data_IF_736100207961
#
_entry.id   IF_736100207961
#
_cell.length_a   1.000
_cell.length_b   1.000
_cell.length_c   1.000
_cell.angle_alpha   90.00
_cell.angle_beta   90.00
_cell.angle_gamma   90.00
#
_symmetry.space_group_name_H-M   'P 1'
#
loop_
_entity.id
_entity.type
_entity.pdbx_description
1 polymer ?
#
# COMPACT_ATOMS: atom_id res chain seq x y z
N UNK A 1 21.51 -13.06 23.41
CA UNK A 1 21.55 -11.39 22.93
C UNK A 1 22.88 -11.48 22.14
N UNK A 2 21.78 -10.99 20.67
CA UNK A 2 23.19 -11.11 19.65
C UNK A 2 22.09 -9.86 18.79
N UNK A 3 22.54 -8.75 18.80
CA UNK A 3 22.01 -7.38 18.36
C UNK A 3 21.66 -7.19 16.72
N UNK A 4 22.73 -8.00 15.81
CA UNK A 4 22.53 -7.78 14.78
C UNK A 4 21.15 -8.75 14.42
N UNK A 5 20.64 -9.94 15.00
CA UNK A 5 19.89 -11.00 14.73
C UNK A 5 18.41 -9.77 15.05
N UNK A 6 18.62 -9.16 16.17
CA UNK A 6 17.30 -8.03 16.47
C UNK A 6 17.37 -7.13 15.62
N UNK A 7 18.34 -5.92 14.93
CA UNK A 7 18.52 -5.25 14.08
C UNK A 7 17.81 -5.91 12.65
N UNK A 8 18.31 -7.20 12.43
CA UNK A 8 18.14 -8.26 11.07
C UNK A 8 16.56 -8.34 11.13
N UNK A 9 16.03 -8.30 11.82
CA UNK A 9 14.57 -8.94 12.40
C UNK A 9 13.68 -7.64 12.26
N UNK A 10 14.47 -6.76 13.00
CA UNK A 10 14.11 -5.32 13.06
C UNK A 10 13.08 -4.41 11.25
N UNK A 11 14.76 -4.55 10.78
CA UNK A 11 14.60 -4.34 9.45
C UNK A 11 13.70 -4.45 8.63
N UNK A 12 14.12 -6.11 8.70
CA UNK A 12 12.85 -7.41 8.01
C UNK A 12 11.49 -6.91 8.22
N UNK A 13 11.20 -6.12 9.07
CA UNK A 13 9.40 -6.32 9.79
C UNK A 13 9.34 -4.54 9.25
N UNK A 14 9.98 -3.88 9.09
CA UNK A 14 9.91 -2.66 8.19
C UNK A 14 9.48 -2.73 7.23
N UNK A 15 10.35 -3.31 6.20
CA UNK A 15 10.78 -3.82 4.98
C UNK A 15 9.37 -4.26 4.33
N UNK A 16 8.84 -5.34 4.93
CA UNK A 16 7.64 -6.48 5.29
C UNK A 16 6.44 -5.15 5.22
N UNK A 17 6.42 -4.25 6.04
CA UNK A 17 5.74 -3.58 6.12
C UNK A 17 5.49 -2.51 5.18
N UNK A 18 6.50 -1.89 4.74
CA UNK A 18 6.21 -1.13 3.28
C UNK A 18 6.30 -2.04 2.17
N UNK A 19 6.68 -3.60 1.98
CA UNK A 19 6.52 -4.23 0.95
C UNK A 19 4.55 -4.46 0.86
N UNK A 20 4.37 -4.71 1.93
CA UNK A 20 2.59 -4.65 1.76
C UNK A 20 2.21 -3.08 1.40
N UNK A 21 2.55 -2.57 1.59
CA UNK A 21 1.95 -1.02 1.20
C UNK A 21 2.44 -0.67 -0.61
N UNK A 22 3.28 -1.00 -0.88
CA UNK A 22 4.14 -1.22 -2.39
C UNK A 22 2.57 -2.04 -3.37
N UNK A 23 2.89 -3.12 -2.48
CA UNK A 23 1.52 -4.01 -3.08
C UNK A 23 0.19 -3.39 -3.27
N UNK A 24 -0.53 -3.06 -2.37
CA UNK A 24 -1.21 -2.15 -2.30
C UNK A 24 -1.46 -0.57 -3.60
N UNK A 25 -0.07 -0.37 -3.59
CA UNK A 25 -0.61 0.57 -4.57
C UNK A 25 -0.26 0.54 -5.66
N UNK A 26 0.43 -1.02 -6.04
CA UNK A 26 0.59 -1.81 -7.32
C UNK A 26 -0.62 -2.40 -7.62
N UNK A 27 -0.87 -2.30 -7.08
CA UNK A 27 -2.64 -2.96 -7.08
C UNK A 27 -3.19 -2.19 -7.56
N UNK A 28 -3.55 -1.17 -6.75
CA UNK A 28 -4.14 -0.13 -7.55
C UNK A 28 -4.42 0.46 -8.67
N UNK A 29 -2.99 0.90 -8.97
CA UNK A 29 -2.53 1.27 -9.85
C UNK A 29 -2.29 0.67 -11.49
N UNK A 30 -2.49 -1.11 -11.02
CA UNK A 30 -2.31 -1.88 -12.28
C UNK A 30 -3.80 -1.81 -12.85
N UNK A 31 -4.60 -1.81 -12.07
CA UNK A 31 -6.15 -1.72 -11.81
C UNK A 31 -6.80 -0.60 -12.65
N UNK A 32 -6.27 0.69 -12.24
CA UNK A 32 -6.62 2.29 -13.00
C UNK A 32 -6.21 1.68 -14.20
N UNK A 33 -5.04 1.44 -14.34
CA UNK A 33 -4.10 1.27 -15.92
C UNK A 33 -4.52 0.53 -16.99
N UNK A 34 -5.17 -0.67 -16.12
CA UNK A 34 -6.23 -1.50 -17.54
C UNK A 34 -7.47 -1.02 -17.40
N UNK A 35 -8.05 -0.25 -16.42
CA UNK A 35 -9.45 0.10 -16.69
C UNK A 35 -9.22 1.16 -17.61
N UNK A 36 -8.42 2.32 -17.46
CA UNK A 36 -7.99 3.13 -18.10
C UNK A 36 -7.63 2.74 -19.64
N UNK A 37 -7.10 1.76 -20.31
CA UNK A 37 -6.32 0.92 -21.38
C UNK A 37 -7.27 0.68 -22.10
N UNK A 38 -8.12 0.07 -21.56
CA UNK A 38 -9.31 -0.78 -21.91
C UNK A 38 -10.14 0.46 -22.91
N UNK A 39 -10.33 1.75 -22.83
CA UNK A 39 -10.99 2.96 -23.59
C UNK A 39 -12.80 2.72 -22.56
N UNK A 40 -12.97 2.20 -22.10
CA UNK A 40 -14.15 1.89 -21.36
C UNK A 40 -14.57 3.35 -20.50
N UNK A 41 -13.18 3.93 -19.77
CA UNK A 41 -13.99 4.88 -18.89
C UNK A 41 -12.74 6.31 -19.52
N UNK A 42 -13.81 7.14 -19.20
CA UNK A 42 -13.32 8.65 -19.78
C UNK A 42 -11.69 8.99 -18.95
N UNK A 43 -10.93 9.55 -19.61
CA UNK A 43 -9.48 9.20 -18.64
C UNK A 43 -9.45 10.58 -17.58
N UNK A 44 -10.53 11.14 -17.33
CA UNK A 44 -10.46 11.91 -16.22
C UNK A 44 -11.65 11.14 -15.01
N UNK A 45 -11.89 10.41 -15.34
CA UNK A 45 -12.64 9.09 -14.41
C UNK A 45 -11.57 7.90 -13.82
N UNK A 46 -10.80 7.53 -14.64
CA UNK A 46 -9.16 6.70 -14.58
C UNK A 46 -8.34 7.80 -13.13
N UNK A 47 -8.50 8.77 -13.74
CA UNK A 47 -7.62 9.70 -12.63
C UNK A 47 -8.12 9.65 -11.58
N UNK A 48 -9.42 9.98 -11.36
CA UNK A 48 -10.07 9.91 -10.09
C UNK A 48 -9.64 9.21 -9.39
N UNK A 49 -10.19 7.83 -9.89
CA UNK A 49 -10.20 6.27 -9.54
C UNK A 49 -8.55 5.94 -8.67
N UNK A 50 -7.60 6.52 -9.56
CA UNK A 50 -6.20 6.17 -9.08
C UNK A 50 -5.78 7.38 -7.70
N UNK A 51 -6.52 8.68 -8.09
CA UNK A 51 -6.36 9.72 -6.94
C UNK A 51 -6.71 9.19 -5.61
N UNK A 52 -8.07 8.75 -5.87
CA UNK A 52 -8.72 8.38 -4.43
C UNK A 52 -8.29 6.72 -4.09
N UNK A 53 -8.08 6.15 -5.22
CA UNK A 53 -7.59 4.18 -4.80
C UNK A 53 -6.11 4.88 -3.80
N UNK A 54 -5.61 5.29 -4.08
CA UNK A 54 -4.18 6.23 -3.30
C UNK A 54 -4.40 6.65 -2.36
N UNK A 55 -5.21 7.42 -2.08
CA UNK A 55 -5.57 8.14 -0.64
C UNK A 55 -6.56 6.93 0.16
N UNK A 56 -7.13 5.52 -0.51
CA UNK A 56 -7.63 4.93 0.49
C UNK A 56 -6.89 4.03 0.79
N UNK A 57 -5.67 3.58 0.08
CA UNK A 57 -4.32 2.49 0.38
C UNK A 57 -3.14 3.26 1.35
N UNK A 58 -3.24 4.98 1.27
CA UNK A 58 -2.79 5.31 2.46
C UNK A 58 -3.61 5.38 3.90
N UNK A 59 -4.44 5.55 3.69
CA UNK A 59 -5.64 5.34 4.81
C UNK A 59 -5.87 4.24 5.86
N UNK A 60 -5.54 3.11 4.92
CA UNK A 60 -5.88 1.48 5.15
C UNK A 60 -4.35 1.55 5.69
N UNK A 61 -3.36 1.61 5.54
CA UNK A 61 -2.06 1.11 5.79
C UNK A 61 -1.84 2.19 6.73
N UNK A 62 -1.92 3.57 6.94
CA UNK A 62 -1.92 4.21 8.00
C UNK A 62 -3.17 3.39 9.77
N UNK A 63 -4.34 2.99 9.29
CA UNK A 63 -5.39 2.35 9.74
C UNK A 63 -4.88 0.76 10.79
N UNK A 64 -4.40 0.09 9.26
CA UNK A 64 -3.56 -1.10 9.93
C UNK A 64 -2.29 -1.15 10.55
N UNK A 65 -1.52 -0.39 10.25
CA UNK A 65 -0.13 0.17 11.52
C UNK A 65 -0.47 0.21 12.72
N UNK A 66 -2.17 1.46 12.43
CA UNK A 66 -2.17 1.74 14.13
C UNK A 66 -3.23 0.78 14.83
N UNK A 67 -3.94 -0.27 14.27
CA UNK A 67 -4.49 -1.19 14.84
C UNK A 67 -3.50 -2.00 15.64
N UNK A 68 -2.23 -2.43 14.37
CA UNK A 68 -1.46 -3.38 15.38
C UNK A 68 -0.60 -2.72 16.38
N UNK A 69 -0.51 -1.50 16.72
CA UNK A 69 0.20 -1.46 18.18
C UNK A 69 -1.12 -1.16 19.50
N UNK A 70 -2.45 -1.06 19.05
CA UNK A 70 -3.19 -1.16 20.84
C UNK A 70 -3.28 -2.60 21.26
N UNK A 71 -3.14 -3.33 20.75
CA UNK A 71 -3.48 -5.27 20.44
C UNK A 71 -1.97 -5.42 21.59
N UNK A 72 -1.27 -4.31 22.39
CA UNK A 72 0.02 -4.71 23.24
C UNK A 72 -0.29 -3.82 24.27
#
# INVERSE_FOLDING_TARGET
>A
MNILREVASGLLKMFVGDAWLTLGVLSVVLLTGLLTGSGAVRPLLGGAILFFGCIAVLLASVAFHGRRHRDR
#
